data_IF_619841144170
#
_entry.id   IF_619841144170
#
_cell.length_a   1.000
_cell.length_b   1.000
_cell.length_c   1.000
_cell.angle_alpha   90.00
_cell.angle_beta   90.00
_cell.angle_gamma   90.00
#
_symmetry.space_group_name_H-M   'P 1'
#
loop_
_entity.id
_entity.type
_entity.pdbx_description
1 polymer ?
#
# COMPACT_ATOMS: atom_id res chain seq x y z
N UNK A 1 -0.93 -18.50 24.59
CA UNK A 1 -0.41 -18.16 23.07
C UNK A 1 0.63 -17.49 23.31
N UNK A 2 1.81 -17.44 22.94
CA UNK A 2 2.18 -16.16 22.66
C UNK A 2 1.98 -15.77 21.04
N UNK A 3 1.94 -14.44 21.26
CA UNK A 3 1.23 -13.33 19.64
C UNK A 3 2.57 -12.58 19.16
N UNK A 4 2.56 -11.46 18.54
CA UNK A 4 3.25 -10.59 17.97
C UNK A 4 2.43 -9.62 16.75
N UNK A 5 3.31 -8.68 16.57
CA UNK A 5 2.80 -7.69 15.64
C UNK A 5 2.81 -8.06 14.43
N UNK A 6 2.51 -7.91 12.95
CA UNK A 6 2.95 -7.71 12.14
C UNK A 6 4.41 -7.25 11.77
N UNK A 7 5.20 -7.83 10.82
CA UNK A 7 6.50 -7.16 11.13
C UNK A 7 6.61 -6.31 9.58
N UNK A 8 5.72 -6.25 8.78
CA UNK A 8 5.26 -4.84 7.97
C UNK A 8 4.57 -3.72 8.78
N UNK A 9 4.17 -3.63 10.36
CA UNK A 9 3.54 -2.83 10.81
C UNK A 9 4.82 -2.18 11.54
N UNK A 10 5.92 -3.17 12.29
CA UNK A 10 6.75 -2.88 12.88
C UNK A 10 8.11 -1.58 11.88
N UNK A 11 7.79 -2.23 10.73
CA UNK A 11 8.45 -1.30 9.77
C UNK A 11 8.15 0.33 9.65
N UNK A 12 6.73 0.65 9.00
CA UNK A 12 5.99 1.46 10.12
C UNK A 12 6.73 2.14 11.21
N UNK A 13 5.87 1.69 12.01
CA UNK A 13 6.69 1.98 13.57
C UNK A 13 7.53 3.13 13.74
N UNK A 14 8.82 1.88 13.06
CA UNK A 14 10.16 2.46 13.20
C UNK A 14 10.38 3.51 12.09
N UNK A 15 9.76 4.09 10.68
CA UNK A 15 10.13 5.10 10.03
C UNK A 15 9.23 6.03 10.91
N UNK A 16 7.98 5.82 11.47
CA UNK A 16 7.25 6.77 11.78
C UNK A 16 8.56 7.48 13.45
N UNK A 17 8.86 6.69 13.70
CA UNK A 17 9.55 6.85 15.20
C UNK A 17 11.14 7.47 14.74
N UNK A 18 11.62 7.37 13.47
CA UNK A 18 12.45 8.06 12.79
C UNK A 18 12.29 9.18 12.25
N UNK A 19 11.15 9.88 11.82
CA UNK A 19 10.88 10.86 11.35
C UNK A 19 10.53 11.63 11.88
N UNK A 20 9.82 11.32 13.40
CA UNK A 20 9.02 12.29 14.09
C UNK A 20 9.21 11.98 15.65
N UNK A 21 10.43 11.24 15.89
CA UNK A 21 11.44 10.90 17.35
C UNK A 21 10.35 11.96 18.55
N UNK A 22 10.12 12.72 18.85
CA UNK A 22 9.54 13.51 20.05
C UNK A 22 8.33 13.31 19.89
N UNK A 23 7.51 12.57 19.02
CA UNK A 23 5.90 12.78 18.78
C UNK A 23 5.57 11.71 19.99
N UNK A 24 4.30 11.78 20.59
CA UNK A 24 3.71 11.42 21.65
C UNK A 24 2.86 9.93 20.97
N UNK A 25 2.97 9.29 22.08
CA UNK A 25 2.68 7.73 21.87
C UNK A 25 1.90 7.28 22.63
N UNK A 26 0.87 8.21 23.44
CA UNK A 26 0.03 7.66 24.37
C UNK A 26 -1.08 6.96 23.66
N UNK A 27 -1.55 6.98 22.51
CA UNK A 27 -2.91 6.18 21.68
C UNK A 27 -1.65 5.19 20.59
N UNK A 28 -0.54 4.70 20.74
CA UNK A 28 0.25 3.96 20.23
C UNK A 28 -0.63 2.48 20.70
N UNK A 29 -1.19 1.47 19.98
CA UNK A 29 -1.46 0.37 20.17
C UNK A 29 -1.37 -0.66 19.10
N UNK A 30 -1.29 -2.14 19.76
CA UNK A 30 -1.08 -2.88 18.74
C UNK A 30 -1.92 -4.06 19.44
N UNK A 31 -2.12 -4.61 20.44
CA UNK A 31 -2.79 -5.89 20.79
C UNK A 31 -3.77 -4.95 21.43
N UNK A 32 -5.49 -5.66 21.47
CA UNK A 32 -6.60 -5.43 22.10
C UNK A 32 -6.70 -6.13 23.20
N UNK A 33 -7.28 -4.96 24.36
CA UNK A 33 -7.27 -5.24 25.58
C UNK A 33 -7.93 -6.98 25.72
N UNK A 34 -8.25 -7.60 26.96
CA UNK A 34 -8.98 -9.16 26.97
C UNK A 34 -10.49 -8.76 26.88
N UNK A 35 -11.07 -7.46 27.26
CA UNK A 35 -12.57 -7.51 26.53
C UNK A 35 -12.53 -7.25 25.39
N UNK A 36 -11.57 -6.87 24.33
CA UNK A 36 -11.40 -6.31 22.94
C UNK A 36 -11.32 -8.20 22.27
N UNK A 37 -10.83 -8.62 23.33
CA UNK A 37 -10.22 -10.12 22.53
C UNK A 37 -11.32 -10.96 22.19
N UNK A 38 -12.89 -10.31 22.84
CA UNK A 38 -14.42 -11.22 22.24
C UNK A 38 -14.88 -10.96 21.22
N UNK A 39 -14.17 -9.76 20.18
CA UNK A 39 -14.41 -8.92 19.25
C UNK A 39 -13.59 -9.69 17.89
N UNK A 40 -14.99 -9.84 16.44
CA UNK A 40 -13.83 -9.72 15.37
C UNK A 40 -12.76 -8.63 15.21
N UNK A 41 -11.21 -8.49 15.60
CA UNK A 41 -10.84 -7.49 15.24
C UNK A 41 -9.40 -7.50 14.62
N UNK A 42 -8.30 -6.83 14.11
CA UNK A 42 -7.18 -7.24 14.11
C UNK A 42 -6.27 -6.69 15.14
N UNK A 43 -6.70 -6.28 15.78
CA UNK A 43 -5.74 -6.01 17.25
C UNK A 43 -5.75 -7.66 18.08
N UNK A 44 -6.78 -8.63 17.44
CA UNK A 44 -6.69 -9.64 17.88
C UNK A 44 -5.79 -10.40 17.28
N UNK A 45 -5.02 -11.50 17.56
CA UNK A 45 -3.80 -12.47 17.10
C UNK A 45 -4.90 -12.80 16.02
N UNK A 46 -4.41 -13.51 14.57
CA UNK A 46 -4.91 -14.30 14.19
C UNK A 46 -4.29 -15.55 14.27
N UNK A 47 -4.47 -16.62 13.24
CA UNK A 47 -4.39 -18.57 13.89
C UNK A 47 -3.14 -18.46 13.85
N UNK A 48 -2.24 -17.48 12.91
CA UNK A 48 -0.60 -17.55 13.68
C UNK A 48 -0.58 -16.98 14.61
N UNK A 49 -1.27 -16.76 15.42
CA UNK A 49 -0.69 -15.45 16.65
C UNK A 49 -0.07 -13.99 16.47
N UNK A 50 -0.20 -13.59 15.03
CA UNK A 50 0.04 -12.69 14.41
C UNK A 50 -1.23 -11.52 14.50
N UNK A 51 -0.75 -10.28 15.68
CA UNK A 51 -1.92 -8.91 15.28
C UNK A 51 -1.26 -8.30 14.12
N UNK A 52 -2.21 -8.16 13.33
CA UNK A 52 -2.27 -7.10 12.04
C UNK A 52 -2.66 -5.88 11.99
N UNK A 53 -3.47 -5.14 13.23
CA UNK A 53 -3.58 -3.91 13.18
C UNK A 53 -2.65 -3.38 14.02
N UNK A 54 -2.01 -1.78 14.04
CA UNK A 54 -1.52 -0.92 14.84
C UNK A 54 -2.16 0.72 14.45
N UNK A 55 -2.50 0.88 16.11
CA UNK A 55 -2.45 2.17 16.00
C UNK A 55 -1.51 3.52 16.37
N UNK A 56 -1.47 4.44 15.53
CA UNK A 56 -0.63 5.31 15.79
C UNK A 56 -1.48 6.66 16.33
N UNK A 57 -0.57 7.42 17.56
CA UNK A 57 -1.10 8.50 18.03
C UNK A 57 -0.57 9.92 16.86
N UNK A 58 -1.99 10.64 16.97
CA UNK A 58 -1.72 11.66 15.97
C UNK A 58 -1.32 12.66 16.90
N UNK A 59 0.16 13.55 16.71
CA UNK A 59 0.72 14.76 17.66
C UNK A 59 1.03 15.38 16.39
N UNK A 60 0.77 16.10 15.72
CA UNK A 60 1.03 17.60 14.89
C UNK A 60 2.58 18.08 15.59
N UNK A 61 2.38 18.62 16.46
CA UNK A 61 3.74 19.73 17.46
C UNK A 61 5.24 18.52 17.23
N UNK A 62 4.52 17.04 17.76
CA UNK A 62 5.77 16.00 18.03
C UNK A 62 6.20 15.69 16.55
N UNK A 63 5.58 15.61 15.37
CA UNK A 63 5.89 15.55 13.85
C UNK A 63 5.50 14.72 13.05
N UNK A 64 4.03 14.37 13.45
CA UNK A 64 3.15 12.94 13.08
C UNK A 64 1.99 13.80 12.84
N UNK A 65 1.50 14.51 11.51
CA UNK A 65 0.46 14.51 11.58
C UNK A 65 -0.46 13.28 11.15
N UNK A 66 -1.30 12.65 11.34
CA UNK A 66 -2.39 11.60 10.85
C UNK A 66 -3.10 11.90 9.48
N UNK A 67 -3.25 13.45 9.27
CA UNK A 67 -4.25 14.10 8.15
C UNK A 67 -3.01 13.36 6.80
N UNK A 68 -1.69 13.72 7.13
CA UNK A 68 -0.60 13.43 6.09
C UNK A 68 -0.20 12.05 5.68
N UNK A 69 0.11 11.62 6.68
CA UNK A 69 0.18 9.74 6.67
C UNK A 69 -1.05 9.14 6.40
N UNK A 70 -2.54 9.13 6.49
CA UNK A 70 -3.45 8.83 6.23
C UNK A 70 -3.87 9.02 4.32
N UNK A 71 -3.75 10.10 4.07
CA UNK A 71 -3.46 10.34 2.56
C UNK A 71 -2.09 9.83 1.96
N UNK A 72 -1.12 9.59 2.25
CA UNK A 72 0.09 8.76 1.90
C UNK A 72 -0.18 7.24 1.78
N UNK A 73 -0.47 6.73 2.96
CA UNK A 73 -1.24 5.18 3.14
C UNK A 73 -2.58 5.10 1.82
N UNK A 74 -3.17 5.90 1.65
CA UNK A 74 -4.18 5.81 0.85
C UNK A 74 -4.09 6.07 -0.62
N UNK A 75 -3.01 6.65 -0.52
CA UNK A 75 -2.45 6.99 -1.96
C UNK A 75 -1.78 5.23 -2.56
N UNK A 76 -0.78 4.59 -1.79
CA UNK A 76 -0.49 3.73 -1.96
C UNK A 76 -1.06 2.45 -1.43
N UNK A 77 -2.50 2.30 -1.05
CA UNK A 77 -3.32 1.16 -0.92
C UNK A 77 -3.72 1.27 -2.32
N UNK A 78 -4.36 2.48 -2.99
CA UNK A 78 -4.93 3.00 -4.75
C UNK A 78 -4.04 2.13 -5.48
N UNK A 79 -2.49 2.58 -5.42
CA UNK A 79 -1.51 2.01 -6.54
C UNK A 79 -1.42 0.63 -6.18
N UNK A 80 -1.59 -0.03 -4.91
CA UNK A 80 -1.17 -1.08 -4.83
C UNK A 80 0.09 -1.63 -4.86
N UNK A 81 1.08 -0.67 -4.43
CA UNK A 81 2.57 -0.66 -4.66
C UNK A 81 2.95 -1.79 -3.39
N UNK A 82 2.69 -1.77 -2.32
CA UNK A 82 3.29 -2.23 -1.02
C UNK A 82 2.72 -3.61 -0.55
N UNK A 83 3.09 -4.87 -0.73
CA UNK A 83 2.79 -6.10 -0.41
C UNK A 83 1.47 -6.22 1.11
N UNK A 84 2.02 -5.37 1.71
CA UNK A 84 1.05 -5.54 3.23
C UNK A 84 0.25 -4.23 2.85
N UNK A 85 -0.60 -3.71 1.84
CA UNK A 85 -1.30 -2.73 1.51
C UNK A 85 -2.49 -4.22 0.15
N UNK A 86 -2.48 -5.25 0.49
CA UNK A 86 -3.43 -6.66 -0.34
C UNK A 86 -4.61 -6.61 0.73
N UNK A 87 -5.41 -7.59 -0.26
CA UNK A 87 -6.34 -7.92 0.27
C UNK A 87 -7.01 -8.31 1.96
N UNK A 88 -7.82 -7.67 2.45
CA UNK A 88 -8.36 -7.48 3.90
C UNK A 88 -7.26 -5.88 4.66
N UNK A 89 -6.26 -5.59 3.97
CA UNK A 89 -5.79 -4.01 4.70
C UNK A 89 -6.65 -2.93 4.55
N UNK A 90 -6.62 -2.13 5.71
CA UNK A 90 -7.38 -1.17 5.96
C UNK A 90 -6.98 0.16 6.76
N UNK A 91 -7.31 1.59 6.23
CA UNK A 91 -7.28 2.56 6.82
C UNK A 91 -8.32 3.22 7.71
N UNK A 92 -8.43 3.31 8.98
CA UNK A 92 -9.47 4.29 9.28
C UNK A 92 -8.90 6.12 10.12
N UNK A 93 -9.39 6.69 9.79
CA UNK A 93 -8.71 7.94 9.89
C UNK A 93 -9.94 8.84 10.34
N UNK A 94 -10.20 9.55 10.95
CA UNK A 94 -11.03 10.56 11.34
C UNK A 94 -12.75 10.24 11.30
N UNK A 95 -13.41 9.35 11.68
CA UNK A 95 -14.56 8.80 11.69
C UNK A 95 -15.16 8.58 9.80
N UNK A 96 -13.53 7.99 9.10
CA UNK A 96 -13.71 7.26 7.67
C UNK A 96 -12.89 6.17 7.31
N UNK A 97 -13.10 5.18 6.68
CA UNK A 97 -12.53 4.53 5.95
C UNK A 97 -12.20 4.00 4.86
N UNK A 98 -11.44 3.08 4.50
CA UNK A 98 -10.55 3.17 3.39
C UNK A 98 -10.13 1.55 3.64
N UNK A 99 -10.77 1.16 2.23
CA UNK A 99 -9.86 -0.40 2.25
C UNK A 99 -9.30 -1.00 0.93
N UNK A 100 -8.55 -1.83 0.80
CA UNK A 100 -8.26 -2.69 -0.26
C UNK A 100 -8.96 -3.47 -1.11
N UNK A 101 -10.48 -3.87 -0.38
CA UNK A 101 -11.27 -4.96 -0.68
C UNK A 101 -12.22 -3.87 -1.58
N UNK A 102 -12.40 -2.32 -1.20
CA UNK A 102 -13.68 -1.67 -1.68
C UNK A 102 -12.84 -0.64 -1.86
N UNK A 103 -11.86 -0.48 -2.85
CA UNK A 103 -10.95 0.80 -2.86
C UNK A 103 -11.59 1.26 -3.55
N UNK A 104 -12.71 0.75 -4.87
CA UNK A 104 -13.26 1.66 -5.62
C UNK A 104 -14.11 2.57 -5.25
N UNK A 105 -14.33 2.59 -4.17
CA UNK A 105 -15.65 3.41 -3.61
C UNK A 105 -14.62 4.49 -2.56
N UNK A 106 -13.44 4.37 -2.70
CA UNK A 106 -12.62 5.33 -1.80
C UNK A 106 -12.97 5.56 -0.09
N UNK A 107 -13.07 6.57 0.29
CA UNK A 107 -12.91 6.80 1.55
C UNK A 107 -14.47 6.79 1.66
N UNK A 108 -14.53 5.99 3.32
CA UNK A 108 -16.15 5.98 3.02
C UNK A 108 -16.94 6.41 4.48
N UNK A 109 -17.77 6.74 5.19
CA UNK A 109 -17.81 7.02 6.39
C UNK A 109 -17.44 5.69 7.53
N UNK A 110 -17.33 6.29 8.57
CA UNK A 110 -16.87 4.83 9.50
C UNK A 110 -17.91 5.16 10.83
N UNK A 111 -18.87 4.34 11.64
CA UNK A 111 -19.44 4.23 12.24
C UNK A 111 -18.78 3.15 13.77
N UNK A 112 -17.71 3.06 13.99
CA UNK A 112 -17.49 2.52 15.05
C UNK A 112 -17.71 3.31 16.25
N UNK A 113 -17.60 2.74 17.13
CA UNK A 113 -17.39 3.68 18.60
C UNK A 113 -16.18 4.12 18.88
N UNK A 114 -15.12 3.71 18.74
CA UNK A 114 -13.87 4.64 18.77
C UNK A 114 -14.30 5.98 17.09
N UNK A 115 -14.10 6.81 16.96
CA UNK A 115 -13.97 7.26 15.96
C UNK A 115 -12.60 8.05 15.56
N UNK A 116 -11.75 7.47 16.04
CA UNK A 116 -10.24 7.50 15.35
C UNK A 116 -9.86 9.15 15.05
N UNK A 117 -9.94 9.85 16.11
CA UNK A 117 -9.52 11.39 15.77
C UNK A 117 -8.31 11.51 16.75
N UNK A 118 -7.62 10.62 17.07
CA UNK A 118 -6.46 10.58 18.28
C UNK A 118 -5.42 10.33 18.31
N UNK A 119 -5.84 8.85 16.65
CA UNK A 119 -5.06 7.93 16.64
C UNK A 119 -5.61 7.71 15.32
N UNK A 120 -4.52 7.16 13.86
CA UNK A 120 -4.77 6.47 13.10
C UNK A 120 -4.43 4.77 13.24
N UNK A 121 -5.42 4.36 12.70
CA UNK A 121 -5.58 3.09 12.77
C UNK A 121 -5.04 2.18 11.58
N UNK A 122 -4.20 1.36 11.03
CA UNK A 122 -3.54 0.83 10.28
C UNK A 122 -4.04 -1.15 10.53
N UNK A 123 -4.47 -1.33 9.30
CA UNK A 123 -4.56 -3.09 9.53
C UNK A 123 -3.82 -3.48 7.70
N UNK A 124 -3.05 -4.35 7.87
CA UNK A 124 -2.49 -4.49 7.22
C UNK A 124 -2.57 -6.49 6.20
N UNK A 125 -2.62 -6.46 5.20
CA UNK A 125 -3.33 -7.70 4.62
C UNK A 125 -3.07 -8.82 5.15
N UNK A 126 -4.09 -9.65 4.68
CA UNK A 126 -4.16 -10.87 5.48
C UNK A 126 -3.52 -12.26 4.88
N UNK A 127 -2.74 -12.45 3.89
CA UNK A 127 -1.60 -13.01 3.13
C UNK A 127 -0.42 -12.61 4.33
N UNK A 128 -0.01 -13.87 4.47
CA UNK A 128 1.99 -13.88 5.26
C UNK A 128 2.77 -13.03 4.67
N UNK A 129 2.49 -12.92 3.38
CA UNK A 129 3.48 -12.42 2.52
C UNK A 129 2.96 -10.70 2.72
N UNK A 130 2.11 -10.54 3.24
CA UNK A 130 1.81 -9.24 3.10
C UNK A 130 1.99 -8.63 4.66
N UNK A 131 1.79 -9.17 5.66
CA UNK A 131 1.86 -8.80 7.00
C UNK A 131 2.98 -9.10 7.61
N UNK A 132 3.83 -10.03 6.99
CA UNK A 132 5.62 -10.57 7.43
C UNK A 132 6.68 -9.80 6.37
N UNK A 133 5.96 -9.12 5.60
CA UNK A 133 6.83 -8.16 4.63
C UNK A 133 7.53 -7.03 5.20
N UNK A 134 8.97 -7.44 4.82
CA UNK A 134 9.72 -5.90 5.88
C UNK A 134 10.37 -5.40 4.87
N UNK A 135 9.75 -5.19 3.34
CA UNK A 135 10.03 -4.20 2.52
C UNK A 135 9.77 -2.95 3.27
N UNK A 136 10.51 -1.65 3.09
CA UNK A 136 10.01 -0.46 3.74
C UNK A 136 9.09 0.51 3.15
N UNK A 137 8.53 1.03 3.77
CA UNK A 137 7.09 1.72 3.45
C UNK A 137 7.55 2.75 2.43
N UNK A 138 8.72 3.00 2.85
CA UNK A 138 9.23 4.77 2.33
C UNK A 138 8.40 6.05 2.65
N UNK A 139 7.88 5.89 4.14
CA UNK A 139 6.68 7.37 3.96
C UNK A 139 6.89 8.35 4.34
N UNK A 140 8.01 8.83 4.51
CA UNK A 140 8.76 9.85 5.07
C UNK A 140 10.02 10.06 3.89
N UNK A 141 9.93 9.07 2.53
CA UNK A 141 10.99 9.67 1.60
C UNK A 141 10.58 10.51 0.76
N UNK A 142 11.66 11.45 0.10
CA UNK A 142 11.08 12.49 -0.80
C UNK A 142 10.26 11.54 -2.12
N UNK A 143 9.85 12.05 -2.83
CA UNK A 143 9.21 10.73 -3.79
C UNK A 143 10.08 10.93 -4.70
N UNK A 144 9.76 9.22 -4.85
CA UNK A 144 10.94 9.13 -5.76
C UNK A 144 10.77 10.06 -7.21
N UNK A 145 12.00 10.37 -7.36
CA UNK A 145 12.12 11.22 -9.21
C UNK A 145 11.01 9.74 -9.93
N UNK A 146 10.11 10.30 -10.77
CA UNK A 146 8.97 9.85 -11.20
C UNK A 146 10.15 8.78 -12.62
N UNK A 147 10.18 7.45 -12.02
CA UNK A 147 10.51 7.02 -13.09
C UNK A 147 9.63 7.06 -13.86
N UNK A 148 9.52 7.48 -14.81
CA UNK A 148 8.54 7.43 -16.29
C UNK A 148 9.21 5.94 -16.81
N UNK A 149 8.42 4.98 -16.55
CA UNK A 149 8.69 3.59 -16.87
C UNK A 149 9.55 3.82 -18.24
N UNK A 150 10.74 3.50 -18.32
CA UNK A 150 10.79 3.50 -19.45
C UNK A 150 10.16 2.33 -20.44
N UNK A 151 9.82 3.03 -21.60
CA UNK A 151 9.47 1.88 -22.49
C UNK A 151 10.36 0.99 -22.81
N UNK A 152 10.35 0.00 -23.08
CA UNK A 152 11.31 -1.19 -23.57
C UNK A 152 11.87 -0.67 -24.80
N UNK A 153 13.12 -0.53 -24.73
CA UNK A 153 13.78 0.21 -25.91
C UNK A 153 12.92 0.14 -27.38
N UNK A 154 12.43 1.37 -27.76
CA UNK A 154 11.23 0.89 -28.63
C UNK A 154 12.03 0.42 -30.14
N UNK A 155 13.94 0.42 -29.71
CA UNK A 155 14.46 -0.54 -31.01
C UNK A 155 13.90 -1.95 -31.08
N UNK A 156 14.44 -2.47 -29.45
CA UNK A 156 13.76 -3.80 -29.42
C UNK A 156 12.50 -4.31 -30.01
N UNK A 157 11.45 -3.85 -29.39
CA UNK A 157 10.06 -3.76 -29.76
C UNK A 157 10.09 -3.84 -31.02
N UNK A 158 10.75 -3.00 -31.61
CA UNK A 158 10.01 -2.77 -33.28
C UNK A 158 11.32 -4.13 -33.89
N UNK A 159 12.52 -4.40 -33.24
CA UNK A 159 13.34 -5.57 -33.92
C UNK A 159 12.46 -7.24 -33.99
N UNK A 160 11.91 -7.46 -32.46
CA UNK A 160 11.09 -8.33 -32.21
C UNK A 160 9.57 -8.56 -33.21
N UNK A 161 9.41 -7.42 -33.35
CA UNK A 161 8.28 -7.49 -34.39
C UNK A 161 8.37 -7.30 -35.40
N UNK A 162 9.51 -7.12 -35.94
CA UNK A 162 9.99 -7.13 -37.28
C UNK A 162 10.51 -8.39 -37.54
N UNK A 163 10.79 -9.43 -36.54
CA UNK A 163 11.52 -10.83 -36.29
C UNK A 163 9.64 -11.91 -36.71
N UNK A 164 9.07 -11.14 -35.95
CA UNK A 164 7.58 -11.84 -36.51
C UNK A 164 6.88 -12.13 -37.54
N UNK A 165 7.52 -10.76 -38.39
CA UNK A 165 7.09 -10.62 -39.74
C UNK A 165 7.51 -12.04 -40.40
N UNK A 166 8.77 -12.84 -40.09
CA UNK A 166 8.89 -13.35 -40.92
C UNK A 166 8.49 -15.18 -40.92
N UNK A 167 7.67 -15.41 -41.68
CA UNK A 167 6.90 -16.11 -41.53
C UNK A 167 5.39 -16.35 -41.46
N UNK A 168 5.46 -15.03 -41.08
CA UNK A 168 3.46 -14.25 -40.67
C UNK A 168 2.81 -14.65 -42.12
N UNK A 169 1.62 -15.32 -41.96
CA UNK A 169 0.38 -15.48 -42.88
C UNK A 169 -0.04 -13.84 -43.29
N UNK A 170 -0.87 -13.43 -43.79
CA UNK A 170 -0.97 -12.06 -44.91
C UNK A 170 -1.93 -11.24 -43.43
N UNK A 171 -2.89 -11.72 -43.50
CA UNK A 171 -3.54 -10.88 -41.70
C UNK A 171 -2.59 -10.83 -40.49
N UNK A 172 -2.26 -11.93 -40.18
CA UNK A 172 -0.81 -11.32 -39.20
C UNK A 172 0.13 -10.42 -39.51
N UNK A 173 0.76 -10.41 -40.55
CA UNK A 173 1.54 -9.49 -41.77
C UNK A 173 1.33 -7.77 -41.08
N UNK A 174 -0.09 -7.61 -42.03
CA UNK A 174 -0.81 -6.53 -41.80
C UNK A 174 -0.86 -6.20 -40.26
N UNK A 175 -0.81 -6.54 -39.42
CA UNK A 175 -1.66 -6.70 -38.42
C UNK A 175 -0.13 -5.76 -37.23
N UNK A 176 0.97 -6.83 -37.78
CA UNK A 176 2.46 -6.44 -37.18
C UNK A 176 3.13 -5.32 -38.15
N UNK A 177 2.84 -4.85 -39.03
CA UNK A 177 3.56 -4.22 -39.78
C UNK A 177 2.47 -2.78 -39.05
N UNK A 178 1.09 -2.66 -39.10
CA UNK A 178 0.50 -1.35 -38.22
C UNK A 178 1.13 -1.27 -37.12
N UNK A 179 1.30 -2.50 -36.00
CA UNK A 179 2.09 -2.25 -34.53
C UNK A 179 3.59 -1.46 -34.42
N UNK A 180 4.38 -1.89 -36.02
CA UNK A 180 5.60 -1.29 -36.29
C UNK A 180 5.48 0.61 -36.43
N UNK A 181 4.25 0.75 -37.27
CA UNK A 181 4.00 1.67 -37.69
C UNK A 181 3.90 2.54 -36.31
N UNK A 182 3.18 2.33 -35.04
CA UNK A 182 2.57 2.76 -33.78
C UNK A 182 4.02 3.68 -33.18
N UNK A 183 4.91 2.30 -33.34
CA UNK A 183 5.96 2.07 -32.48
C UNK A 183 7.35 3.05 -33.14
N UNK A 184 7.15 3.14 -33.96
CA UNK A 184 8.17 4.17 -35.11
C UNK A 184 7.34 6.08 -34.73
N UNK A 185 5.80 5.95 -34.86
CA UNK A 185 5.30 7.39 -34.07
C UNK A 185 6.30 7.86 -32.88
N UNK A 186 5.85 6.77 -31.94
CA UNK A 186 6.25 6.73 -30.21
C UNK A 186 7.95 6.99 -30.29
N UNK A 187 8.38 6.47 -30.76
CA UNK A 187 10.01 7.23 -30.90
C UNK A 187 10.33 8.16 -31.71
N UNK A 188 10.05 8.99 -32.69
CA UNK A 188 10.30 10.55 -32.85
C UNK A 188 9.75 11.65 -31.69
N UNK A 189 8.93 11.24 -31.16
CA UNK A 189 8.53 12.18 -29.64
C UNK A 189 9.71 12.33 -28.67
#
# INVERSE_FOLDING_TARGET
MTWRTARSLDVVLAEINAHAPKRSKVSDGSIGDPAHAARTSDHNPNKAGVVRARDFTHDPHGGLDCNVLAARLADMLRAGTHPALGSGAYIIWNRTIISRDRIHEGWRPYSGTNPHTKHLHLSVATKASGYDSTVPWNLFAPPAPSVKRRPKPIRDAIKAAQAALVGAGPVRAERVKAAIRELRKVKKQ
#
